data_IF_092405375731
#
_entry.id   IF_092405375731
#
_cell.length_a   1.000
_cell.length_b   1.000
_cell.length_c   1.000
_cell.angle_alpha   90.00
_cell.angle_beta   90.00
_cell.angle_gamma   90.00
#
_symmetry.space_group_name_H-M   'P 1'
#
loop_
_entity.id
_entity.type
_entity.pdbx_description
1 polymer ?
#
# COMPACT_ATOMS: atom_id res chain seq x y z
N UNK A 1 13.19 -36.82 30.81
CA UNK A 1 13.66 -37.06 31.95
C UNK A 1 14.97 -37.02 31.52
N UNK A 2 15.31 -35.95 32.49
CA UNK A 2 17.15 -36.20 32.60
C UNK A 2 17.71 -36.70 33.61
N UNK A 3 18.45 -37.89 33.34
CA UNK A 3 18.82 -38.54 34.17
C UNK A 3 20.00 -37.48 35.43
N UNK A 4 19.83 -38.47 36.77
CA UNK A 4 20.63 -36.85 37.67
C UNK A 4 22.13 -37.12 37.55
N UNK A 5 22.87 -35.82 37.87
CA UNK A 5 24.43 -36.13 37.55
C UNK A 5 25.05 -37.06 38.04
N UNK A 6 25.13 -37.98 38.97
CA UNK A 6 25.74 -38.85 39.32
C UNK A 6 24.72 -39.99 38.57
N UNK A 7 23.60 -40.10 38.51
CA UNK A 7 23.46 -41.70 37.25
C UNK A 7 24.26 -41.26 35.74
N UNK A 8 24.66 -40.31 35.44
CA UNK A 8 25.15 -39.95 34.05
C UNK A 8 26.72 -40.26 33.99
N UNK A 9 27.35 -39.73 35.49
CA UNK A 9 28.30 -39.99 35.63
C UNK A 9 28.99 -41.75 35.46
N UNK A 10 27.38 -42.21 36.39
CA UNK A 10 27.87 -43.64 36.63
C UNK A 10 27.31 -44.02 35.46
N UNK A 11 26.90 -43.89 34.03
CA UNK A 11 26.55 -44.41 32.87
C UNK A 11 28.01 -43.74 32.34
N UNK A 12 28.42 -42.85 32.10
CA UNK A 12 29.53 -42.78 31.38
C UNK A 12 30.74 -43.72 32.02
N UNK A 13 31.33 -44.09 32.95
CA UNK A 13 31.86 -44.47 33.65
C UNK A 13 31.69 -46.07 33.05
N UNK A 14 30.64 -46.45 33.24
CA UNK A 14 30.15 -47.89 32.82
C UNK A 14 30.10 -48.12 31.34
N UNK A 15 29.88 -47.03 30.84
CA UNK A 15 30.37 -47.47 28.95
C UNK A 15 31.89 -47.15 28.79
N UNK A 16 32.51 -46.01 29.41
CA UNK A 16 33.81 -45.95 29.22
C UNK A 16 34.84 -47.29 29.45
N UNK A 17 34.75 -48.36 30.69
CA UNK A 17 34.89 -49.18 30.87
C UNK A 17 33.96 -50.79 30.35
N UNK A 18 33.44 -50.56 29.27
CA UNK A 18 32.76 -51.68 28.67
C UNK A 18 31.71 -52.29 29.96
N UNK A 19 31.54 -52.17 30.83
CA UNK A 19 31.27 -53.07 31.80
C UNK A 19 29.84 -53.74 31.54
N UNK A 20 29.18 -53.38 30.28
CA UNK A 20 28.10 -53.73 29.70
C UNK A 20 28.82 -54.73 28.37
N UNK A 21 28.23 -55.62 28.31
CA UNK A 21 28.77 -56.09 26.90
C UNK A 21 28.20 -55.55 25.80
N UNK A 22 28.25 -55.16 24.91
CA UNK A 22 27.87 -54.78 24.00
C UNK A 22 27.31 -55.73 23.16
N UNK A 23 27.42 -56.93 23.51
CA UNK A 23 26.34 -58.05 22.72
C UNK A 23 26.24 -58.98 24.10
N UNK A 24 25.02 -59.21 24.20
CA UNK A 24 23.98 -59.99 25.09
C UNK A 24 24.79 -61.83 25.87
N UNK A 25 25.71 -61.90 25.26
CA UNK A 25 26.95 -63.04 25.66
C UNK A 25 27.94 -62.97 25.88
N UNK A 26 28.59 -61.16 25.71
CA UNK A 26 30.45 -61.37 26.12
C UNK A 26 30.63 -60.92 26.88
N UNK A 27 31.30 -61.58 27.68
CA UNK A 27 32.27 -61.22 29.47
C UNK A 27 32.55 -60.21 29.27
N UNK A 28 32.37 -59.02 29.61
CA UNK A 28 33.00 -57.69 29.56
C UNK A 28 34.65 -57.95 30.16
N UNK A 29 35.20 -56.92 29.30
CA UNK A 29 36.78 -57.51 28.38
C UNK A 29 37.22 -57.94 30.15
N UNK A 30 37.87 -56.71 30.83
CA UNK A 30 38.05 -56.82 31.98
C UNK A 30 37.58 -57.69 33.22
N UNK A 31 36.76 -58.42 32.94
CA UNK A 31 36.29 -59.55 33.36
C UNK A 31 36.66 -61.20 33.12
N UNK A 32 36.76 -60.85 32.14
CA UNK A 32 37.00 -61.98 30.82
C UNK A 32 39.01 -61.95 31.19
N UNK A 33 39.41 -60.78 31.76
CA UNK A 33 40.94 -60.63 31.89
C UNK A 33 41.69 -61.44 33.37
N UNK A 34 40.50 -61.03 34.08
CA UNK A 34 40.63 -61.58 35.83
C UNK A 34 40.29 -62.99 35.66
N UNK A 35 39.46 -63.53 34.94
CA UNK A 35 39.04 -64.64 35.27
C UNK A 35 40.42 -65.59 33.62
N UNK A 36 41.16 -64.94 33.12
CA UNK A 36 42.24 -65.55 32.73
C UNK A 36 43.27 -65.43 33.49
N UNK A 37 43.52 -64.43 34.13
CA UNK A 37 44.99 -64.25 34.92
C UNK A 37 44.52 -65.19 35.92
N UNK A 38 43.46 -65.47 36.94
CA UNK A 38 43.27 -66.97 37.72
C UNK A 38 43.59 -68.26 37.48
N UNK A 39 43.47 -68.47 36.19
CA UNK A 39 43.62 -69.68 35.47
C UNK A 39 44.79 -69.85 34.95
N UNK A 40 45.70 -68.93 34.74
CA UNK A 40 47.33 -68.73 34.67
C UNK A 40 48.08 -68.69 36.10
N UNK A 41 47.77 -68.60 37.28
CA UNK A 41 47.79 -68.51 38.65
C UNK A 41 47.56 -70.18 39.35
N UNK A 42 46.45 -70.54 38.87
CA UNK A 42 46.05 -72.02 39.27
C UNK A 42 46.82 -73.25 38.38
N UNK A 43 47.24 -72.85 36.92
CA UNK A 43 48.15 -73.25 36.26
C UNK A 43 49.62 -73.52 36.68
N UNK A 44 49.96 -72.20 37.45
CA UNK A 44 51.57 -72.38 38.33
C UNK A 44 51.16 -72.82 39.68
N UNK A 45 49.92 -73.08 40.65
CA UNK A 45 50.49 -73.99 41.61
C UNK A 45 49.97 -75.42 41.56
N UNK A 46 49.43 -76.21 40.52
CA UNK A 46 49.50 -77.04 40.26
C UNK A 46 49.99 -77.94 39.34
N UNK A 47 50.47 -79.06 39.14
CA UNK A 47 51.09 -80.20 38.34
C UNK A 47 50.94 -79.87 36.87
N UNK A 48 50.09 -78.98 36.66
CA UNK A 48 50.25 -78.66 35.12
C UNK A 48 51.52 -78.44 34.52
N UNK A 49 52.23 -79.71 33.62
CA UNK A 49 53.28 -78.90 32.94
C UNK A 49 53.41 -77.51 32.38
N UNK A 50 54.71 -77.39 32.46
CA UNK A 50 55.35 -76.21 32.30
C UNK A 50 54.59 -75.51 30.36
N UNK A 51 54.19 -76.11 29.91
CA UNK A 51 53.62 -76.00 28.44
C UNK A 51 52.16 -75.72 29.09
N UNK A 52 51.66 -75.81 29.81
CA UNK A 52 50.20 -75.28 29.76
C UNK A 52 50.00 -74.04 30.71
N UNK A 53 51.53 -73.67 31.67
CA UNK A 53 51.45 -72.31 32.12
C UNK A 53 52.11 -71.45 30.91
N UNK A 54 52.84 -71.69 30.36
CA UNK A 54 52.99 -70.89 28.84
C UNK A 54 51.82 -70.83 28.27
N UNK A 55 51.18 -71.74 27.56
CA UNK A 55 49.64 -71.68 26.64
C UNK A 55 48.90 -70.34 27.61
N UNK A 56 48.61 -70.77 28.88
CA UNK A 56 47.89 -69.46 29.47
C UNK A 56 48.59 -68.15 29.64
N UNK A 57 49.83 -68.35 29.80
CA UNK A 57 50.50 -66.47 29.86
C UNK A 57 50.37 -66.33 28.43
N UNK A 58 50.31 -67.23 27.07
CA UNK A 58 50.34 -66.58 25.96
C UNK A 58 48.82 -65.98 25.91
N UNK A 59 47.62 -66.87 26.34
CA UNK A 59 46.00 -66.01 26.28
C UNK A 59 46.46 -65.20 27.10
N UNK A 60 46.79 -65.16 28.34
CA UNK A 60 46.66 -63.62 29.37
C UNK A 60 47.41 -62.34 28.10
N UNK A 61 48.64 -62.95 27.92
CA UNK A 61 49.24 -61.32 26.88
C UNK A 61 48.07 -60.81 25.59
N UNK A 62 47.81 -61.58 24.91
CA UNK A 62 46.59 -61.70 23.65
C UNK A 62 45.36 -60.63 24.56
N UNK A 63 44.43 -61.16 25.61
CA UNK A 63 43.66 -60.62 25.97
C UNK A 63 44.37 -59.24 26.62
N UNK A 64 45.19 -58.96 27.29
CA UNK A 64 46.19 -57.89 27.39
C UNK A 64 46.08 -56.44 26.21
N UNK A 65 46.83 -57.09 25.08
CA UNK A 65 47.06 -56.43 24.13
C UNK A 65 45.57 -55.47 23.34
N UNK A 66 44.80 -57.14 23.30
CA UNK A 66 43.45 -56.73 22.89
C UNK A 66 42.54 -55.90 23.02
N UNK A 67 42.95 -55.50 25.16
CA UNK A 67 42.00 -54.29 25.78
C UNK A 67 42.87 -53.07 25.49
N UNK A 68 44.51 -53.32 25.17
CA UNK A 68 45.32 -51.99 24.96
C UNK A 68 44.53 -51.48 23.62
N UNK A 69 44.39 -51.93 22.74
CA UNK A 69 43.93 -51.44 21.20
C UNK A 69 42.67 -50.89 21.48
N UNK A 70 41.65 -51.57 22.38
CA UNK A 70 40.37 -51.34 22.44
C UNK A 70 40.34 -49.58 22.99
N UNK A 71 41.33 -49.46 24.07
CA UNK A 71 41.02 -47.99 24.95
C UNK A 71 41.52 -47.13 23.70
N UNK A 72 43.16 -47.55 22.98
CA UNK A 72 43.87 -46.70 22.24
C UNK A 72 42.24 -46.41 20.81
N UNK A 73 41.22 -47.04 20.71
CA UNK A 73 40.71 -47.02 19.31
C UNK A 73 39.43 -46.08 20.06
N UNK A 74 38.89 -46.03 21.23
CA UNK A 74 38.41 -45.41 22.15
C UNK A 74 38.54 -43.51 22.26
N UNK A 75 40.11 -43.68 22.78
CA UNK A 75 40.15 -42.49 22.60
C UNK A 75 40.71 -41.75 21.33
N UNK A 76 40.72 -42.48 20.01
CA UNK A 76 40.40 -41.79 19.04
C UNK A 76 39.44 -41.60 18.35
N UNK A 77 38.42 -41.92 18.66
CA UNK A 77 36.89 -42.10 18.65
C UNK A 77 36.90 -40.86 19.21
N UNK A 78 37.01 -40.78 20.62
CA UNK A 78 36.31 -39.72 21.53
C UNK A 78 37.03 -38.58 20.46
N UNK A 79 38.16 -38.49 20.48
CA UNK A 79 38.98 -37.17 19.86
C UNK A 79 38.65 -36.74 18.56
N UNK A 80 38.11 -37.77 17.97
CA UNK A 80 37.09 -37.68 16.51
C UNK A 80 35.91 -36.84 17.12
N UNK A 81 35.15 -36.98 17.68
CA UNK A 81 34.09 -36.97 18.43
C UNK A 81 33.99 -35.21 18.94
N UNK A 82 35.04 -35.16 19.42
CA UNK A 82 35.34 -33.33 20.15
C UNK A 82 35.38 -32.68 18.46
N UNK A 83 35.75 -33.28 17.91
CA UNK A 83 36.56 -32.29 16.75
C UNK A 83 35.10 -32.24 15.39
N UNK A 84 34.81 -33.39 15.77
CA UNK A 84 32.69 -33.31 15.03
C UNK A 84 31.88 -31.96 15.78
N UNK A 85 32.13 -32.33 16.88
CA UNK A 85 31.43 -31.05 17.87
C UNK A 85 31.53 -29.88 17.78
N UNK A 86 33.16 -29.90 17.49
CA UNK A 86 33.27 -28.19 17.86
C UNK A 86 32.73 -27.35 15.75
N UNK A 87 33.50 -28.23 14.75
CA UNK A 87 32.10 -28.52 13.49
C UNK A 87 31.07 -28.24 13.75
N UNK A 88 30.40 -28.95 14.00
CA UNK A 88 28.96 -28.75 14.10
C UNK A 88 28.50 -27.37 15.12
N UNK A 89 29.42 -26.94 16.37
CA UNK A 89 28.88 -26.09 17.02
C UNK A 89 29.01 -24.79 15.67
N UNK A 90 30.02 -24.50 14.91
CA UNK A 90 30.94 -23.31 14.44
C UNK A 90 29.62 -23.56 13.13
N UNK A 91 29.19 -24.16 12.40
CA UNK A 91 28.11 -24.38 11.27
C UNK A 91 26.98 -24.24 12.53
N UNK A 92 26.36 -24.16 13.17
CA UNK A 92 25.54 -23.57 13.89
C UNK A 92 25.46 -22.17 14.22
N UNK A 93 26.38 -21.65 14.63
CA UNK A 93 26.66 -20.24 14.84
C UNK A 93 26.37 -19.70 13.40
N UNK A 94 27.31 -19.97 12.35
CA UNK A 94 26.79 -19.60 11.16
C UNK A 94 25.36 -19.32 10.20
N UNK A 95 24.88 -21.03 10.82
CA UNK A 95 23.29 -20.47 10.70
C UNK A 95 22.41 -19.83 11.32
N UNK A 96 22.42 -19.29 12.55
CA UNK A 96 22.11 -18.73 13.36
C UNK A 96 22.52 -17.02 12.91
N UNK A 97 23.47 -16.81 12.41
CA UNK A 97 24.05 -15.05 12.47
C UNK A 97 23.34 -15.41 10.63
N UNK A 98 23.23 -16.35 9.63
CA UNK A 98 22.49 -16.14 8.33
C UNK A 98 21.05 -15.59 8.92
N UNK A 99 20.47 -16.71 9.62
CA UNK A 99 18.88 -16.39 9.99
C UNK A 99 19.05 -15.09 10.34
N UNK A 100 19.29 -14.53 11.53
CA UNK A 100 19.30 -13.16 11.71
C UNK A 100 19.55 -12.01 10.88
N UNK A 101 20.53 -12.78 9.58
CA UNK A 101 20.57 -11.82 8.18
C UNK A 101 19.39 -11.56 7.56
N UNK A 102 19.04 -12.87 7.09
CA UNK A 102 17.49 -13.00 6.48
C UNK A 102 16.73 -12.65 7.18
N UNK A 103 16.36 -12.28 8.96
CA UNK A 103 15.23 -11.44 9.07
C UNK A 103 14.93 -10.34 8.78
N UNK A 104 16.35 -9.37 9.15
CA UNK A 104 16.58 -7.92 8.56
C UNK A 104 16.27 -7.96 7.45
N UNK A 105 16.82 -8.20 6.27
CA UNK A 105 16.65 -8.68 4.97
C UNK A 105 14.89 -8.09 4.59
N UNK A 106 13.83 -9.45 5.34
CA UNK A 106 12.87 -9.11 5.58
C UNK A 106 12.20 -7.88 5.80
N UNK A 107 12.47 -7.60 7.37
CA UNK A 107 12.27 -6.15 7.24
C UNK A 107 12.49 -5.22 6.87
N UNK A 108 13.89 -5.22 6.26
CA UNK A 108 13.99 -4.06 5.08
C UNK A 108 12.94 -4.18 3.68
N UNK A 109 12.88 -5.16 3.07
CA UNK A 109 12.14 -5.40 2.07
C UNK A 109 10.38 -5.46 2.39
N UNK A 110 9.76 -5.30 3.82
CA UNK A 110 8.84 -4.89 3.96
C UNK A 110 8.60 -3.75 3.96
N UNK A 111 9.25 -2.94 4.03
CA UNK A 111 9.53 -1.55 4.50
C UNK A 111 9.36 -0.93 3.36
N UNK A 112 10.35 -1.45 2.46
CA UNK A 112 10.86 -0.78 0.46
C UNK A 112 9.68 -1.10 0.02
N UNK A 113 8.43 -2.60 0.36
CA UNK A 113 6.99 -2.52 -0.49
C UNK A 113 6.17 -1.62 0.22
N UNK A 114 6.22 -1.00 1.91
CA UNK A 114 5.28 -0.02 2.12
C UNK A 114 5.32 1.03 1.60
N UNK A 115 6.67 1.91 1.26
CA UNK A 115 6.96 2.67 0.41
C UNK A 115 6.52 2.79 -1.08
N UNK A 116 7.23 1.41 -1.65
CA UNK A 116 6.12 1.36 -2.64
C UNK A 116 4.59 1.55 -3.35
N UNK A 117 4.14 1.37 -1.91
CA UNK A 117 2.38 0.86 -2.42
C UNK A 117 1.91 2.64 -2.22
N UNK A 118 2.68 3.06 -1.22
CA UNK A 118 2.35 4.67 -1.13
C UNK A 118 2.64 5.26 -2.62
N UNK A 119 4.36 5.14 -3.14
CA UNK A 119 3.91 5.81 -4.48
C UNK A 119 3.16 5.45 -5.30
N UNK A 120 2.93 4.21 -5.59
CA UNK A 120 1.94 3.81 -6.47
C UNK A 120 0.52 4.57 -6.14
N UNK A 121 0.22 4.82 -4.89
CA UNK A 121 -0.94 4.83 -4.49
C UNK A 121 -1.58 6.68 -4.94
N UNK A 122 -0.28 7.15 -4.86
CA UNK A 122 0.28 8.69 -5.34
C UNK A 122 0.39 8.97 -6.33
N UNK A 123 0.87 8.01 -7.84
CA UNK A 123 0.67 7.76 -9.03
C UNK A 123 -0.68 7.86 -9.77
N UNK A 124 -1.24 7.05 -8.92
CA UNK A 124 -2.64 6.79 -9.24
C UNK A 124 -3.88 7.75 -8.85
N UNK A 125 -3.80 8.58 -8.16
CA UNK A 125 -4.18 9.77 -7.61
C UNK A 125 -3.79 11.42 -8.28
N UNK A 126 -2.64 10.94 -8.89
CA UNK A 126 -2.15 12.28 -10.21
C UNK A 126 -2.46 11.39 -11.47
N UNK A 127 -2.83 10.41 -11.86
CA UNK A 127 -3.07 10.07 -12.89
C UNK A 127 -4.85 10.59 -12.81
N UNK A 128 -5.60 10.14 -12.18
CA UNK A 128 -6.77 10.37 -11.81
C UNK A 128 -7.21 11.93 -12.02
N UNK A 129 -6.56 13.11 -11.55
CA UNK A 129 -6.35 14.39 -11.49
C UNK A 129 -6.24 14.97 -12.99
N UNK A 130 -4.95 14.18 -13.26
CA UNK A 130 -4.45 14.61 -15.12
C UNK A 130 -5.61 14.34 -16.01
N UNK A 131 -6.78 12.83 -15.36
CA UNK A 131 -7.43 12.16 -16.62
C UNK A 131 -8.59 13.76 -16.00
N UNK A 132 -9.23 14.07 -15.03
CA UNK A 132 -9.72 15.41 -15.30
C UNK A 132 -9.72 16.36 -15.99
N UNK A 133 -8.34 17.22 -15.25
CA UNK A 133 -7.75 18.46 -16.27
C UNK A 133 -7.51 18.05 -17.75
N UNK A 134 -7.55 16.65 -18.31
CA UNK A 134 -7.67 16.61 -19.51
C UNK A 134 -8.64 16.96 -20.86
N UNK A 135 -9.86 16.87 -19.87
CA UNK A 135 -11.47 16.67 -19.91
C UNK A 135 -11.84 18.48 -20.03
N UNK A 136 -10.74 19.33 -19.77
CA UNK A 136 -11.40 20.13 -19.83
C UNK A 136 -10.25 21.22 -20.43
N UNK A 137 -11.33 21.94 -21.44
CA UNK A 137 -9.90 22.76 -22.60
C UNK A 137 -8.91 23.70 -21.82
N UNK A 138 -8.03 23.81 -22.75
CA UNK A 138 -6.29 24.54 -22.97
C UNK A 138 -7.03 26.02 -22.31
N UNK A 139 -6.23 26.28 -20.83
CA UNK A 139 -6.12 27.57 -20.15
C UNK A 139 -5.96 28.86 -21.48
N UNK A 140 -5.34 28.43 -22.48
CA UNK A 140 -5.11 29.56 -23.48
C UNK A 140 -6.34 29.45 -23.94
N UNK A 141 -6.86 28.79 -24.19
CA UNK A 141 -8.55 28.83 -25.98
C UNK A 141 -8.87 29.32 -24.63
N UNK A 142 -10.00 29.34 -23.35
CA UNK A 142 -10.77 29.48 -22.56
C UNK A 142 -10.62 31.13 -22.28
N UNK A 143 -9.25 31.28 -22.01
CA UNK A 143 -8.92 33.30 -21.84
C UNK A 143 -9.03 33.69 -23.60
N UNK A 144 -8.56 33.21 -24.90
CA UNK A 144 -8.87 33.52 -25.98
C UNK A 144 -10.11 33.53 -26.06
N UNK A 145 -10.83 32.86 -26.19
CA UNK A 145 -12.67 33.25 -26.04
C UNK A 145 -13.27 34.14 -24.89
N UNK A 146 -12.76 34.16 -23.75
CA UNK A 146 -13.08 35.21 -22.26
C UNK A 146 -12.50 36.53 -23.27
N UNK A 147 -11.75 36.97 -23.72
CA UNK A 147 -10.83 38.05 -24.45
C UNK A 147 -11.86 38.56 -25.86
N UNK A 148 -11.85 37.78 -26.82
CA UNK A 148 -13.14 37.71 -27.69
C UNK A 148 -14.63 37.97 -27.41
N UNK A 149 -15.49 37.80 -26.27
CA UNK A 149 -16.84 37.18 -25.81
C UNK A 149 -16.58 38.81 -25.15
N UNK A 150 -15.38 39.16 -24.67
CA UNK A 150 -15.15 41.12 -24.02
C UNK A 150 -15.38 41.57 -24.94
N UNK A 151 -14.59 41.74 -25.76
CA UNK A 151 -14.47 42.74 -26.98
C UNK A 151 -16.35 43.17 -27.32
N UNK A 152 -16.97 41.56 -27.98
CA UNK A 152 -17.97 41.84 -28.67
C UNK A 152 -19.20 42.34 -27.23
N UNK A 153 -19.28 42.50 -26.41
CA UNK A 153 -19.64 42.84 -25.33
C UNK A 153 -19.41 44.64 -25.70
N UNK A 154 -18.35 45.21 -25.51
CA UNK A 154 -17.84 46.67 -25.02
C UNK A 154 -18.40 47.13 -26.72
N UNK A 155 -18.18 45.93 -27.95
CA UNK A 155 -18.69 46.58 -29.55
C UNK A 155 -20.12 46.84 -29.08
N UNK A 156 -20.97 45.84 -28.46
CA UNK A 156 -22.41 45.80 -28.17
C UNK A 156 -23.36 46.84 -27.62
N UNK A 157 -22.29 47.54 -26.26
CA UNK A 157 -22.51 48.03 -25.85
C UNK A 157 -22.46 49.93 -26.83
N UNK A 158 -21.61 50.14 -27.05
CA UNK A 158 -21.41 50.88 -28.04
C UNK A 158 -22.22 51.34 -29.04
N UNK A 159 -22.59 50.13 -29.87
CA UNK A 159 -23.96 50.21 -30.82
C UNK A 159 -24.62 50.99 -30.19
N UNK A 160 -25.34 50.01 -28.86
CA UNK A 160 -26.24 50.43 -28.24
C UNK A 160 -26.68 52.03 -27.65
N UNK A 161 -25.56 52.37 -27.38
CA UNK A 161 -25.45 54.04 -27.19
C UNK A 161 -25.22 54.88 -28.38
N UNK A 162 -24.93 54.22 -29.18
CA UNK A 162 -25.27 55.18 -30.66
C UNK A 162 -26.39 55.29 -30.62
N UNK A 163 -27.18 54.15 -30.44
CA UNK A 163 -28.74 53.84 -31.29
C UNK A 163 -29.72 54.73 -29.89
N UNK A 164 -29.14 54.67 -29.40
CA UNK A 164 -30.17 55.77 -28.12
C UNK A 164 -29.92 56.90 -28.41
N UNK A 165 -28.79 57.44 -29.02
CA UNK A 165 -28.26 58.81 -29.05
C UNK A 165 -29.43 58.93 -30.03
N UNK A 166 -28.99 58.22 -31.33
CA UNK A 166 -29.94 58.75 -32.73
C UNK A 166 -31.72 58.60 -32.17
N UNK A 167 -32.19 58.04 -31.59
CA UNK A 167 -33.57 57.68 -31.24
C UNK A 167 -33.62 59.01 -30.47
N UNK A 168 -33.03 59.48 -29.36
CA UNK A 168 -33.27 60.84 -29.00
C UNK A 168 -32.96 61.71 -29.60
N UNK A 169 -32.41 61.57 -30.88
CA UNK A 169 -32.25 63.20 -32.05
C UNK A 169 -33.66 63.10 -32.45
N UNK A 170 -34.09 61.67 -33.05
CA UNK A 170 -35.74 61.44 -33.70
C UNK A 170 -36.31 61.96 -32.99
N UNK A 171 -36.80 61.16 -31.51
CA UNK A 171 -37.44 62.07 -30.96
C UNK A 171 -37.79 63.34 -30.79
N UNK A 172 -36.65 64.52 -30.54
CA UNK A 172 -36.28 65.86 -30.50
C UNK A 172 -37.11 66.48 -31.76
N UNK A 173 -36.40 65.77 -33.23
CA UNK A 173 -36.51 66.21 -34.46
C UNK A 173 -37.89 66.15 -34.55
N UNK A 174 -38.86 64.85 -34.21
CA UNK A 174 -40.38 64.59 -34.28
C UNK A 174 -40.94 65.87 -33.34
N UNK A 175 -40.72 65.82 -31.94
CA UNK A 175 -41.16 67.33 -31.27
C UNK A 175 -41.36 68.47 -32.34
N UNK A 176 -40.25 68.51 -32.54
CA UNK A 176 -40.12 70.12 -33.62
C UNK A 176 -41.18 69.73 -34.56
N UNK A 177 -41.43 69.32 -35.33
CA UNK A 177 -42.20 68.59 -36.30
C UNK A 177 -43.82 69.01 -36.08
N UNK A 178 -43.94 68.04 -34.85
CA UNK A 178 -45.26 68.37 -33.82
C UNK A 178 -45.61 69.65 -33.90
N UNK A 179 -44.81 70.47 -33.16
CA UNK A 179 -44.66 71.86 -32.77
C UNK A 179 -45.28 73.33 -34.12
N UNK A 180 -44.40 72.65 -35.21
CA UNK A 180 -44.60 72.98 -36.45
C UNK A 180 -45.85 72.65 -37.05
N UNK A 181 -46.47 71.65 -36.85
CA UNK A 181 -47.71 71.15 -37.56
C UNK A 181 -48.80 72.25 -36.78
N UNK A 182 -48.82 72.23 -35.21
CA UNK A 182 -49.44 72.33 -34.45
C UNK A 182 -49.85 74.59 -34.50
N UNK A 183 -48.69 74.69 -34.96
CA UNK A 183 -48.58 76.21 -35.34
C UNK A 183 -49.15 76.68 -36.72
N UNK A 184 -48.93 75.64 -37.76
CA UNK A 184 -50.04 75.93 -38.82
C UNK A 184 -51.62 75.23 -38.56
N UNK A 185 -51.46 74.83 -38.12
CA UNK A 185 -53.01 74.30 -37.03
C UNK A 185 -53.79 75.25 -36.83
N UNK A 186 -53.33 75.92 -35.66
CA UNK A 186 -53.32 77.63 -35.21
C UNK A 186 -53.46 78.81 -36.50
N UNK A 187 -52.57 78.84 -37.44
CA UNK A 187 -52.61 79.50 -38.13
C UNK A 187 -53.87 79.21 -39.58
N UNK A 188 -54.22 78.02 -39.99
CA UNK A 188 -55.24 77.64 -40.61
C UNK A 188 -56.67 78.17 -39.53
N UNK A 189 -56.70 77.54 -38.32
CA UNK A 189 -57.85 77.59 -37.70
C UNK A 189 -57.99 79.37 -37.44
N UNK A 190 -57.01 80.14 -37.74
CA UNK A 190 -56.87 81.83 -37.29
C UNK A 190 -57.24 82.69 -38.79
N UNK A 191 -57.42 81.60 -39.94
CA UNK A 191 -57.72 82.46 -40.80
C UNK A 191 -58.90 82.45 -41.98
N UNK A 192 -59.76 81.70 -41.05
CA UNK A 192 -61.19 81.60 -41.26
C UNK A 192 -62.32 82.65 -40.79
N UNK A 193 -63.06 83.73 -41.66
CA UNK A 193 -63.63 84.14 -40.88
C UNK A 193 -65.22 83.53 -40.96
N UNK A 194 -65.97 83.30 -39.87
CA UNK A 194 -67.10 81.95 -39.78
C UNK A 194 -67.87 82.56 -40.78
N UNK A 195 -68.92 81.24 -40.95
CA UNK A 195 -70.63 81.32 -41.71
C UNK A 195 -71.00 79.99 -41.51
N UNK A 196 -71.83 79.70 -40.42
CA UNK A 196 -73.33 79.18 -40.36
C UNK A 196 -73.70 78.07 -40.81
N UNK A 197 -73.96 77.23 -40.49
CA UNK A 197 -75.59 76.74 -40.53
C UNK A 197 -76.18 75.82 -38.95
N UNK A 198 -76.89 75.82 -38.94
CA UNK A 198 -78.15 74.93 -37.54
C UNK A 198 -78.33 73.46 -38.96
N UNK A 199 -78.09 72.49 -37.99
CA UNK A 199 -78.91 71.39 -37.57
C UNK A 199 -79.13 69.79 -37.14
N UNK A 200 -79.17 69.58 -36.23
CA UNK A 200 -79.29 68.31 -35.63
C UNK A 200 -80.39 67.53 -36.49
N UNK A 201 -80.78 66.01 -36.18
CA UNK A 201 -80.16 65.01 -35.46
C UNK A 201 -79.83 63.86 -35.55
N UNK A 202 -79.87 62.96 -34.55
CA UNK A 202 -79.76 61.22 -34.01
C UNK A 202 -79.41 60.75 -34.85
N UNK A 203 -79.35 59.17 -34.45
CA UNK A 203 -78.71 58.01 -33.78
C UNK A 203 -78.15 57.04 -34.18
N UNK A 204 -77.70 56.47 -33.20
CA UNK A 204 -77.33 54.79 -33.01
C UNK A 204 -75.98 54.83 -32.15
N UNK A 205 -76.41 54.07 -30.86
CA UNK A 205 -75.88 52.65 -30.22
C UNK A 205 -74.36 52.18 -30.93
N UNK A 206 -73.42 51.51 -30.24
CA UNK A 206 -73.01 50.89 -29.40
C UNK A 206 -71.83 50.78 -28.39
N UNK A 207 -72.03 49.47 -27.18
CA UNK A 207 -71.46 48.91 -26.98
C UNK A 207 -70.05 49.36 -25.56
N UNK A 208 -69.88 49.25 -24.80
CA UNK A 208 -68.85 48.99 -23.96
C UNK A 208 -67.95 47.62 -24.13
N UNK A 209 -66.74 47.52 -23.87
CA UNK A 209 -66.04 46.78 -23.54
C UNK A 209 -64.12 46.91 -23.09
N UNK A 210 -63.34 47.65 -22.00
CA UNK A 210 -63.85 46.56 -21.30
C UNK A 210 -62.59 46.02 -21.04
N UNK A 211 -61.08 46.14 -21.07
CA UNK A 211 -59.70 45.65 -20.87
C UNK A 211 -59.51 44.52 -21.42
N UNK A 212 -58.12 44.39 -21.85
CA UNK A 212 -57.28 43.62 -21.20
C UNK A 212 -56.25 43.44 -22.21
N UNK A 213 -54.86 43.95 -22.03
CA UNK A 213 -53.93 43.39 -22.29
C UNK A 213 -52.59 43.54 -20.67
N UNK A 214 -52.52 42.55 -20.39
CA UNK A 214 -51.29 41.91 -19.22
C UNK A 214 -49.80 42.14 -19.76
N UNK A 215 -49.34 43.28 -18.39
CA UNK A 215 -48.09 43.31 -18.45
C UNK A 215 -47.58 42.16 -18.11
N UNK A 216 -46.24 41.01 -18.73
CA UNK A 216 -45.81 39.99 -18.27
C UNK A 216 -44.32 40.76 -17.40
N UNK A 217 -44.20 40.53 -16.07
CA UNK A 217 -42.77 40.58 -15.40
C UNK A 217 -42.92 39.20 -14.85
N UNK A 218 -41.60 38.72 -15.55
CA UNK A 218 -40.56 38.39 -14.87
C UNK A 218 -40.42 38.37 -13.42
N UNK A 219 -40.05 36.58 -13.39
CA UNK A 219 -39.67 36.25 -12.02
C UNK A 219 -39.02 34.35 -12.01
N UNK A 220 -38.28 33.98 -12.70
CA UNK A 220 -38.31 32.77 -13.02
C UNK A 220 -37.11 32.42 -11.32
N UNK A 221 -37.09 32.53 -10.26
CA UNK A 221 -36.39 31.82 -9.37
C UNK A 221 -35.85 30.02 -9.57
N UNK A 222 -34.51 30.32 -10.07
CA UNK A 222 -34.26 28.66 -9.64
C UNK A 222 -33.10 28.78 -8.79
N UNK A 223 -33.91 27.82 -7.64
CA UNK A 223 -33.37 28.01 -6.33
C UNK A 223 -32.25 27.15 -6.52
N UNK A 224 -30.60 27.08 -6.32
CA UNK A 224 -29.34 26.51 -6.30
C UNK A 224 -29.36 25.48 -5.48
N UNK A 225 -29.62 24.50 -5.07
CA UNK A 225 -28.96 23.00 -3.99
C UNK A 225 -27.54 23.29 -3.88
N UNK A 226 -27.21 23.58 -2.66
CA UNK A 226 -25.54 23.32 -2.19
C UNK A 226 -24.80 22.10 -1.89
N UNK A 227 -24.16 21.45 -2.58
CA UNK A 227 -23.37 20.41 -2.78
C UNK A 227 -23.23 20.79 -1.46
N UNK A 228 -23.66 19.18 -0.23
CA UNK A 228 -22.04 19.03 0.57
C UNK A 228 -21.55 18.25 0.33
N UNK A 229 -20.06 18.72 0.97
CA UNK A 229 -18.90 18.09 1.16
C UNK A 229 -18.30 17.93 2.56
N UNK A 230 -18.55 16.44 2.91
CA UNK A 230 -18.03 16.26 4.15
C UNK A 230 -18.21 14.51 4.64
#
# INVERSE_FOLDING_TARGET
>A
MAASAEEEAIIRKRFLTQTTANSAAAVPPFKKLAKRYMLFCAALEGSGGAEDAEKQYRELLSDLYAIQEHMERMQAAGDAYAREQAVYSDKQAQLQESIEQAERDIEERKRQLADARVELAQQQEYEAVKRQIMQVPARAATQAEQAAAQREIVDLQQQSAALDALFETRKAQFAGVLASLELLQRSIDREEPEESIVALPEGGAAAAAAGDAAAAAGGAAAARQPMQVG
#
